data_IF_898724968493
#
_entry.id   IF_898724968493
#
_cell.length_a   1.000
_cell.length_b   1.000
_cell.length_c   1.000
_cell.angle_alpha   90.00
_cell.angle_beta   90.00
_cell.angle_gamma   90.00
#
_symmetry.space_group_name_H-M   'P 1'
#
loop_
_entity.id
_entity.type
_entity.pdbx_description
1 polymer ?
#
# COMPACT_ATOMS: atom_id res chain seq x y z
N UNK A 1 -6.37 1.02 6.13
CA UNK A 1 -4.57 0.05 5.69
C UNK A 1 -5.42 -1.34 4.47
N UNK A 2 -6.08 -2.08 5.17
CA UNK A 2 -6.80 -3.23 4.56
C UNK A 2 -8.60 -2.67 4.29
N UNK A 3 -9.25 -3.10 3.14
CA UNK A 3 -10.49 -2.49 2.83
C UNK A 3 -11.50 -3.10 4.06
N UNK A 4 -10.92 -4.68 4.52
CA UNK A 4 -11.86 -5.16 5.69
C UNK A 4 -10.53 -5.41 6.76
N UNK A 5 -10.69 -4.30 8.11
CA UNK A 5 -9.78 -4.87 9.16
C UNK A 5 -9.84 -6.12 9.83
N UNK A 6 -11.18 -6.93 9.55
CA UNK A 6 -11.46 -7.74 10.49
C UNK A 6 -10.83 -9.18 9.08
N UNK A 7 -10.17 -8.54 8.06
CA UNK A 7 -10.36 -9.77 7.03
C UNK A 7 -8.69 -10.31 7.28
N UNK A 8 -8.90 -11.69 6.43
CA UNK A 8 -7.93 -12.68 6.54
C UNK A 8 -6.16 -12.21 6.20
N UNK A 9 -6.20 -10.78 4.87
CA UNK A 9 -5.04 -10.63 4.82
C UNK A 9 -4.87 -9.29 6.10
N UNK A 10 -5.76 -8.80 6.90
CA UNK A 10 -5.41 -7.98 8.48
C UNK A 10 -4.86 -9.27 9.45
N UNK A 11 -5.68 -10.68 9.19
CA UNK A 11 -4.66 -11.33 10.80
C UNK A 11 -3.91 -12.19 9.83
N UNK A 12 -3.39 -12.15 8.97
CA UNK A 12 -1.97 -12.67 8.48
C UNK A 12 -1.12 -11.63 8.63
N UNK A 13 -1.56 -10.44 8.56
CA UNK A 13 -0.24 -9.35 8.92
C UNK A 13 -0.16 -8.73 10.22
N UNK A 14 -1.25 -8.71 11.05
CA UNK A 14 -1.45 -8.39 12.53
C UNK A 14 -2.20 -9.17 13.60
N UNK A 15 -2.17 -10.55 13.17
CA UNK A 15 -2.87 -11.53 13.98
C UNK A 15 -1.78 -11.78 14.73
N UNK A 16 -2.12 -12.12 15.98
CA UNK A 16 -1.19 -12.63 17.47
C UNK A 16 -0.29 -13.80 16.54
N UNK A 17 1.25 -13.05 16.93
CA UNK A 17 2.11 -14.19 17.35
C UNK A 17 2.34 -15.01 18.56
N UNK A 18 1.90 -14.39 19.45
CA UNK A 18 2.13 -14.46 21.23
C UNK A 18 1.17 -14.87 21.63
N UNK A 19 0.56 -15.54 22.56
CA UNK A 19 -0.13 -15.50 23.82
C UNK A 19 -1.05 -14.58 24.06
N UNK A 20 -2.30 -14.55 24.18
CA UNK A 20 -3.57 -13.25 24.05
C UNK A 20 -2.90 -12.38 25.04
N UNK A 21 -2.26 -12.29 25.96
CA UNK A 21 -1.94 -11.42 27.14
C UNK A 21 -0.79 -10.83 26.89
N UNK A 22 0.39 -11.11 26.23
CA UNK A 22 1.49 -10.47 25.55
C UNK A 22 0.97 -9.77 24.16
N UNK A 23 0.66 -10.39 23.32
CA UNK A 23 -0.04 -9.73 22.07
C UNK A 23 -0.60 -8.29 22.28
N UNK A 24 -1.67 -8.26 23.81
CA UNK A 24 -2.39 -7.22 23.63
C UNK A 24 -1.34 -5.61 24.23
N UNK A 25 -0.31 -5.49 25.08
CA UNK A 25 0.95 -5.18 25.53
C UNK A 25 1.64 -3.95 24.06
N UNK A 26 1.94 -5.33 23.53
CA UNK A 26 2.61 -5.46 22.32
C UNK A 26 2.04 -4.53 21.03
N UNK A 27 0.82 -4.32 20.69
CA UNK A 27 -0.21 -4.08 20.11
C UNK A 27 -0.45 -2.66 20.39
N UNK A 28 -0.35 -2.36 21.71
CA UNK A 28 -0.69 -1.19 22.64
C UNK A 28 0.79 -0.28 22.26
N UNK A 29 1.99 -0.67 22.45
CA UNK A 29 2.90 0.18 21.98
C UNK A 29 3.40 0.23 20.61
N UNK A 30 3.06 -1.10 20.14
CA UNK A 30 3.32 -0.80 18.00
C UNK A 30 2.61 0.74 17.85
N UNK A 31 1.21 0.29 18.34
CA UNK A 31 0.23 1.31 17.66
C UNK A 31 0.72 2.65 18.55
N UNK A 32 1.10 3.02 19.78
CA UNK A 32 1.78 4.49 19.84
C UNK A 32 2.92 4.78 19.88
N UNK A 33 4.05 3.98 19.42
CA UNK A 33 4.87 4.34 18.42
C UNK A 33 4.80 5.16 17.18
N UNK A 34 3.81 4.12 16.64
CA UNK A 34 3.32 4.47 15.10
C UNK A 34 2.58 5.74 14.89
N UNK A 35 2.16 5.99 15.74
CA UNK A 35 1.01 6.98 16.20
C UNK A 35 2.60 8.36 16.60
N UNK A 36 2.66 8.37 17.10
CA UNK A 36 4.55 8.97 17.69
C UNK A 36 5.47 9.46 16.43
N UNK A 37 5.98 8.22 16.13
CA UNK A 37 6.45 8.53 15.09
C UNK A 37 5.67 8.89 13.88
N UNK A 38 4.55 8.49 13.58
CA UNK A 38 3.80 9.51 12.88
C UNK A 38 3.69 11.08 12.58
N UNK A 39 3.75 12.09 14.05
CA UNK A 39 3.70 12.73 13.98
C UNK A 39 4.78 13.85 13.38
N UNK A 40 6.04 12.88 13.61
CA UNK A 40 7.31 13.70 12.84
C UNK A 40 7.21 13.29 11.49
N UNK A 41 6.63 12.51 11.03
CA UNK A 41 6.99 12.14 9.10
C UNK A 41 5.64 12.39 8.69
N UNK A 42 4.49 13.40 9.36
CA UNK A 42 3.18 13.66 8.82
C UNK A 42 3.27 15.50 8.62
N UNK A 43 2.86 15.76 7.34
CA UNK A 43 2.60 15.05 6.01
C UNK A 43 3.70 14.23 5.71
N UNK A 44 4.12 12.77 4.65
CA UNK A 44 5.40 12.27 4.19
C UNK A 44 5.73 13.06 3.33
N UNK A 45 7.30 13.88 3.71
CA UNK A 45 7.12 14.60 3.08
C UNK A 45 8.13 14.30 1.23
N UNK A 46 7.89 15.28 0.36
CA UNK A 46 7.92 14.47 -0.52
C UNK A 46 9.98 14.69 -0.72
N UNK A 47 11.13 14.46 -0.48
CA UNK A 47 12.14 14.64 -0.55
C UNK A 47 12.20 14.51 -2.18
N UNK A 48 12.15 15.13 -2.96
CA UNK A 48 12.13 15.49 -4.44
C UNK A 48 11.80 14.36 -5.36
N UNK A 49 11.10 13.42 -4.75
CA UNK A 49 10.58 12.10 -6.01
C UNK A 49 9.37 13.06 -7.01
N UNK A 50 9.11 14.27 -6.93
CA UNK A 50 8.12 15.19 -7.56
C UNK A 50 8.90 15.24 -8.67
N UNK A 51 9.93 15.88 -8.89
CA UNK A 51 11.02 16.88 -9.08
C UNK A 51 12.17 15.43 -9.79
N UNK A 52 11.98 14.50 -10.25
CA UNK A 52 12.70 13.08 -10.53
C UNK A 52 12.44 11.80 -11.17
N UNK A 53 10.69 11.69 -10.77
CA UNK A 53 10.08 10.73 -11.19
C UNK A 53 10.14 10.38 -12.91
N UNK A 54 10.26 11.58 -13.69
CA UNK A 54 9.82 11.77 -14.92
C UNK A 54 11.25 11.28 -15.47
N UNK A 55 12.18 11.19 -15.10
CA UNK A 55 13.48 10.20 -15.10
C UNK A 55 13.22 8.90 -15.46
N UNK A 56 12.46 7.68 -14.65
CA UNK A 56 12.03 6.79 -14.79
C UNK A 56 11.84 6.49 -16.18
N UNK A 57 12.45 5.52 -17.10
CA UNK A 57 12.08 5.35 -18.08
C UNK A 57 11.48 3.82 -18.71
N UNK A 58 12.13 2.69 -17.53
CA UNK A 58 11.27 1.56 -17.61
C UNK A 58 10.03 1.44 -17.82
N UNK A 59 9.49 0.62 -18.62
CA UNK A 59 7.79 0.00 -18.68
C UNK A 59 7.85 -0.04 -17.06
N UNK A 60 6.33 0.62 -16.49
CA UNK A 60 5.75 0.71 -14.66
C UNK A 60 4.96 0.79 -15.16
N UNK A 61 4.22 -0.57 -14.11
CA UNK A 61 3.23 -0.65 -14.10
C UNK A 61 2.77 -0.42 -12.39
N UNK A 62 1.65 0.92 -11.96
CA UNK A 62 1.14 1.07 -11.27
C UNK A 62 -0.26 0.61 -10.91
N UNK A 63 0.01 -0.22 -9.05
CA UNK A 63 -0.66 -0.98 -8.86
C UNK A 63 -1.60 -0.61 -7.94
N UNK A 64 -2.84 -0.27 -7.55
CA UNK A 64 -3.76 0.60 -6.44
C UNK A 64 -4.79 -0.02 -5.92
N UNK A 65 -5.07 -0.25 -4.88
CA UNK A 65 -6.40 -0.29 -3.85
C UNK A 65 -7.25 1.16 -4.59
N UNK A 66 -8.37 0.88 -5.24
CA UNK A 66 -9.75 1.28 -5.26
C UNK A 66 -10.36 2.25 -3.77
N UNK A 67 -10.08 1.27 -2.81
CA UNK A 67 -10.40 1.85 -1.64
C UNK A 67 -9.43 2.04 -0.38
N UNK A 68 -8.79 2.10 -0.92
CA UNK A 68 -7.09 2.61 -0.09
C UNK A 68 -7.54 3.98 1.09
N UNK A 69 -7.43 3.92 2.25
CA UNK A 69 -7.77 4.84 2.86
C UNK A 69 -6.28 5.80 3.55
N UNK A 70 -5.63 5.09 3.05
CA UNK A 70 -4.12 5.67 3.74
C UNK A 70 -3.76 6.29 2.75
N UNK A 71 -3.24 5.66 1.35
CA UNK A 71 -2.56 6.46 0.47
C UNK A 71 -3.99 6.30 -0.83
N UNK A 72 -4.91 7.25 -0.89
CA UNK A 72 -6.11 7.78 -1.69
C UNK A 72 -5.55 7.74 -3.03
N UNK A 73 -6.53 7.08 -3.97
CA UNK A 73 -6.08 6.71 -5.43
C UNK A 73 -5.95 8.17 -6.21
N UNK A 74 -6.20 9.09 -5.82
CA UNK A 74 -5.59 10.42 -6.53
C UNK A 74 -4.28 10.34 -6.43
N UNK A 75 -3.69 9.46 -5.41
CA UNK A 75 -2.18 9.67 -5.27
C UNK A 75 -1.35 9.20 -7.02
N UNK A 76 -2.25 8.09 -7.21
CA UNK A 76 -2.39 7.46 -8.42
C UNK A 76 -2.18 7.84 -9.74
N UNK A 77 -3.29 9.02 -9.97
CA UNK A 77 -3.39 10.02 -10.90
C UNK A 77 -2.14 10.47 -10.97
N UNK A 78 -1.57 11.22 -9.74
CA UNK A 78 -0.23 12.05 -9.75
C UNK A 78 0.95 11.19 -10.56
N UNK A 79 0.79 10.11 -9.81
CA UNK A 79 2.13 9.20 -10.33
C UNK A 79 1.60 9.04 -12.17
N UNK A 80 0.43 8.62 -12.33
CA UNK A 80 0.40 8.85 -13.62
C UNK A 80 0.64 9.84 -14.40
N UNK A 81 0.70 11.08 -14.20
CA UNK A 81 0.73 12.49 -14.64
C UNK A 81 2.00 12.58 -14.64
N UNK A 82 2.85 12.06 -13.83
CA UNK A 82 4.10 12.69 -13.46
C UNK A 82 5.50 11.48 -14.19
N UNK A 83 4.89 10.36 -14.77
CA UNK A 83 5.66 8.84 -14.83
C UNK A 83 5.30 8.82 -16.36
N UNK A 84 5.87 9.19 -17.53
CA UNK A 84 4.99 8.95 -18.86
C UNK A 84 5.33 7.86 -18.58
N UNK A 85 4.48 6.84 -19.81
CA UNK A 85 4.55 5.41 -20.13
C UNK A 85 4.17 4.35 -19.15
N UNK A 86 3.79 5.13 -17.37
CA UNK A 86 3.34 3.96 -16.65
C UNK A 86 1.40 3.66 -17.01
N UNK A 87 1.79 2.44 -17.24
CA UNK A 87 0.04 1.76 -16.78
C UNK A 87 -0.18 1.89 -15.75
N UNK A 88 -1.69 2.25 -15.37
CA UNK A 88 -2.56 2.08 -13.83
C UNK A 88 -3.16 1.18 -14.38
N UNK A 89 -3.30 -0.12 -12.99
CA UNK A 89 -4.39 -1.02 -12.82
C UNK A 89 -4.91 -0.59 -11.26
N UNK A 90 -6.17 -0.65 -11.22
CA UNK A 90 -6.64 -0.31 -9.94
C UNK A 90 -7.91 -1.91 -9.20
N UNK A 91 -7.46 -2.25 -8.42
CA UNK A 91 -8.20 -3.46 -8.16
C UNK A 91 -9.49 -2.84 -7.05
N UNK A 92 -10.50 -3.19 -7.21
CA UNK A 92 -12.01 -2.83 -6.91
C UNK A 92 -12.04 -3.72 -5.79
N UNK A 93 -12.56 -2.79 -5.02
CA UNK A 93 -12.85 -3.46 -3.54
C UNK A 93 -11.45 -3.98 -2.52
N UNK A 94 -10.09 -3.63 -2.57
CA UNK A 94 -8.99 -3.45 -2.54
C UNK A 94 -8.46 -2.52 -1.35
N UNK A 95 -7.86 -2.01 -0.32
CA UNK A 95 -7.36 -1.09 0.15
C UNK A 95 -6.29 -0.87 -0.16
N UNK A 96 -5.37 -0.96 0.75
CA UNK A 96 -4.05 -0.44 0.77
C UNK A 96 -2.96 -1.13 0.56
N UNK A 97 -3.03 -2.49 0.78
CA UNK A 97 -2.26 -3.72 0.59
C UNK A 97 -2.84 -4.50 -0.67
N UNK A 98 -2.79 -4.21 -1.65
CA UNK A 98 -3.13 -5.43 -2.68
C UNK A 98 -2.90 -6.86 -3.05
N UNK A 99 -1.50 -6.67 -2.69
CA UNK A 99 -0.75 -7.79 -2.82
C UNK A 99 -1.05 -8.65 -1.82
N UNK A 100 -1.33 -8.05 0.00
CA UNK A 100 -2.43 -9.00 0.70
C UNK A 100 -3.95 -9.47 0.39
N UNK A 101 -4.46 -8.45 0.33
CA UNK A 101 -5.88 -8.64 0.34
C UNK A 101 -6.79 -9.29 -1.49
N UNK A 102 -5.97 -9.21 -2.30
CA UNK A 102 -5.70 -10.11 -3.63
C UNK A 102 -5.30 -10.43 -4.03
N UNK A 103 -4.08 -11.42 -3.80
CA UNK A 103 -2.87 -12.21 -3.84
C UNK A 103 -2.96 -12.32 -5.42
N UNK A 104 -4.03 -13.09 -5.77
CA UNK A 104 -3.72 -13.85 -7.18
C UNK A 104 -4.50 -12.68 -8.21
N UNK A 105 -5.15 -12.09 -8.00
CA UNK A 105 -5.46 -10.60 -8.90
C UNK A 105 -4.16 -9.97 -9.35
N UNK A 106 -3.30 -9.34 -8.23
CA UNK A 106 -2.35 -8.73 -8.05
C UNK A 106 -1.41 -9.82 -8.90
N UNK A 107 -1.19 -11.23 -8.81
CA UNK A 107 -0.08 -12.00 -9.58
C UNK A 107 -0.29 -11.90 -11.02
N UNK A 108 -1.80 -12.17 -11.14
CA UNK A 108 -1.85 -11.69 -12.52
C UNK A 108 -1.82 -11.02 -12.97
N UNK A 109 -2.12 -9.71 -13.02
CA UNK A 109 -1.59 -8.34 -13.77
C UNK A 109 0.13 -7.89 -13.15
N UNK A 110 0.71 -8.70 -12.16
CA UNK A 110 2.21 -8.44 -12.72
C UNK A 110 2.56 -9.53 -14.06
N UNK A 111 1.98 -10.79 -14.03
CA UNK A 111 2.63 -11.79 -14.79
C UNK A 111 1.91 -11.26 -16.12
N UNK A 112 1.07 -10.50 -16.39
CA UNK A 112 0.47 -9.76 -17.95
C UNK A 112 1.81 -8.68 -18.07
N UNK A 113 2.17 -7.91 -17.06
CA UNK A 113 2.82 -6.18 -17.33
C UNK A 113 4.50 -7.22 -18.25
N UNK A 114 4.64 -8.46 -17.11
CA UNK A 114 6.16 -8.88 -17.19
C UNK A 114 5.96 -9.98 -18.97
N UNK A 115 5.04 -10.34 -19.14
CA UNK A 115 5.20 -11.18 -20.15
C UNK A 115 4.93 -12.41 -19.88
N UNK A 116 4.45 -13.16 -18.62
CA UNK A 116 5.01 -14.78 -17.91
C UNK A 116 3.53 -14.86 -18.02
#
# INVERSE_FOLDING_TARGET
MFRDPAGDAAKRMFGPSEPPDAAAATRVRLMWSMGATGKFIWPIPDKGLKKRIHRVKAPTLLLWGQDDRLVPPAYADEFVRRLPGAGLQTVDGCGHAPQLEQPNKVAQMVREFLRL
#
